data_IF_065792458592
#
_entry.id   IF_065792458592
#
_cell.length_a   1.000
_cell.length_b   1.000
_cell.length_c   1.000
_cell.angle_alpha   90.00
_cell.angle_beta   90.00
_cell.angle_gamma   90.00
#
_symmetry.space_group_name_H-M   'P 1'
#
loop_
_entity.id
_entity.type
_entity.pdbx_description
1 polymer ?
#
# COMPACT_ATOMS: atom_id res chain seq x y z
N UNK A 1 -11.15 -12.47 -19.86
CA UNK A 1 -12.30 -12.61 -20.35
C UNK A 1 -13.08 -11.26 -20.79
N UNK A 2 -13.22 -11.45 -22.29
CA UNK A 2 -13.56 -9.70 -22.59
C UNK A 2 -14.98 -9.61 -22.33
N UNK A 3 -15.25 -8.38 -21.82
CA UNK A 3 -16.77 -7.67 -21.52
C UNK A 3 -17.37 -7.54 -22.92
N UNK A 4 -18.99 -8.73 -22.47
CA UNK A 4 -19.78 -8.11 -23.65
C UNK A 4 -20.02 -7.11 -24.23
N UNK A 5 -19.94 -6.88 -25.61
CA UNK A 5 -20.55 -5.61 -25.98
C UNK A 5 -21.34 -4.88 -26.02
N UNK A 6 -22.02 -5.38 -25.10
CA UNK A 6 -23.44 -4.69 -24.70
C UNK A 6 -23.08 -4.00 -23.30
N UNK A 7 -22.18 -4.36 -22.16
CA UNK A 7 -22.20 -3.82 -21.22
C UNK A 7 -20.90 -2.69 -21.83
N UNK A 8 -20.38 -2.40 -22.94
CA UNK A 8 -19.55 -1.63 -23.37
C UNK A 8 -20.68 -0.18 -23.82
N UNK A 9 -21.63 -0.66 -24.13
CA UNK A 9 -22.70 0.08 -24.72
C UNK A 9 -23.40 1.31 -23.81
N UNK A 10 -23.42 0.41 -22.38
CA UNK A 10 -24.04 0.73 -21.70
C UNK A 10 -22.95 1.82 -20.95
N UNK A 11 -21.95 1.47 -20.38
CA UNK A 11 -20.89 2.16 -19.90
C UNK A 11 -20.73 3.99 -20.76
N UNK A 12 -20.52 3.50 -21.65
CA UNK A 12 -20.30 4.69 -22.96
C UNK A 12 -21.65 5.54 -22.93
N UNK A 13 -22.74 4.77 -22.30
CA UNK A 13 -23.97 5.66 -22.70
C UNK A 13 -24.44 6.12 -20.93
N UNK A 14 -23.66 5.83 -20.04
CA UNK A 14 -24.33 6.12 -18.51
C UNK A 14 -22.86 7.75 -18.22
N UNK A 15 -23.24 8.69 -19.29
CA UNK A 15 -22.83 10.04 -18.77
C UNK A 15 -23.54 10.68 -17.58
N UNK A 16 -22.72 10.12 -16.43
CA UNK A 16 -22.78 10.31 -14.87
C UNK A 16 -22.51 11.88 -15.19
N UNK A 17 -22.73 12.73 -15.25
CA UNK A 17 -22.59 14.35 -15.26
C UNK A 17 -21.56 14.73 -13.71
N UNK A 18 -20.21 14.40 -13.93
CA UNK A 18 -19.28 14.62 -13.08
C UNK A 18 -18.22 13.97 -13.08
N UNK A 19 -18.40 12.63 -13.60
CA UNK A 19 -17.12 11.39 -13.50
C UNK A 19 -16.15 12.32 -14.61
N UNK A 20 -14.86 11.80 -14.45
CA UNK A 20 -13.71 12.38 -15.17
C UNK A 20 -13.43 11.10 -16.39
N UNK A 21 -13.47 11.77 -17.46
CA UNK A 21 -13.11 11.13 -18.41
C UNK A 21 -11.67 9.71 -18.54
N UNK A 22 -11.87 8.75 -18.13
CA UNK A 22 -10.67 8.03 -17.74
C UNK A 22 -10.31 7.58 -19.43
N UNK A 23 -10.29 8.04 -20.20
CA UNK A 23 -10.24 7.67 -21.83
C UNK A 23 -8.85 9.01 -22.48
N UNK A 24 -9.29 9.70 -21.37
CA UNK A 24 -8.00 11.66 -21.82
C UNK A 24 -6.91 11.37 -21.43
N UNK A 25 -6.62 10.31 -22.20
CA UNK A 25 -4.88 10.08 -21.79
C UNK A 25 -3.85 11.44 -21.62
N UNK A 26 -4.42 12.47 -22.41
CA UNK A 26 -3.27 14.25 -22.95
C UNK A 26 -3.50 14.49 -21.17
N UNK A 27 -4.78 14.64 -20.73
CA UNK A 27 -4.64 15.25 -19.07
C UNK A 27 -3.92 14.13 -17.84
N UNK A 28 -4.41 12.96 -18.03
CA UNK A 28 -3.37 11.90 -17.90
C UNK A 28 -1.92 11.76 -17.31
N UNK A 29 -1.52 11.68 -18.15
CA UNK A 29 0.34 11.90 -18.85
C UNK A 29 0.87 13.38 -19.11
N UNK A 30 0.09 14.58 -18.86
CA UNK A 30 -0.03 15.96 -19.01
C UNK A 30 1.55 16.61 -18.18
N UNK A 31 2.11 15.65 -16.99
CA UNK A 31 3.01 16.14 -16.53
C UNK A 31 4.13 15.68 -16.83
N UNK A 32 4.61 14.64 -17.51
CA UNK A 32 5.18 13.79 -18.71
C UNK A 32 5.63 14.50 -19.57
N UNK A 33 7.22 14.38 -19.88
CA UNK A 33 7.62 14.44 -20.76
C UNK A 33 7.39 13.87 -21.92
N UNK A 34 7.66 13.73 -23.23
CA UNK A 34 8.00 12.93 -24.87
C UNK A 34 9.05 12.05 -24.02
N UNK A 35 10.22 12.36 -23.32
CA UNK A 35 11.29 11.83 -23.45
C UNK A 35 10.51 10.58 -22.11
N UNK A 36 10.10 10.86 -20.99
CA UNK A 36 9.51 10.17 -20.25
C UNK A 36 8.41 9.14 -20.53
N UNK A 37 7.41 9.19 -21.43
CA UNK A 37 6.49 8.78 -22.23
C UNK A 37 7.47 7.71 -23.46
N UNK A 38 8.33 7.67 -23.98
CA UNK A 38 8.54 7.04 -24.54
C UNK A 38 9.79 6.08 -23.74
N UNK A 39 10.38 6.29 -23.17
CA UNK A 39 11.00 5.19 -21.81
C UNK A 39 9.91 4.41 -21.27
N UNK A 40 8.89 4.93 -20.76
CA UNK A 40 7.63 4.39 -20.09
C UNK A 40 7.46 3.13 -21.06
N UNK A 41 7.18 3.20 -22.53
CA UNK A 41 6.70 2.50 -23.91
C UNK A 41 7.53 1.85 -23.79
N UNK A 42 8.95 1.86 -24.34
CA UNK A 42 9.85 0.74 -23.95
C UNK A 42 9.76 -0.16 -22.90
N UNK A 43 9.86 0.06 -21.60
CA UNK A 43 10.06 -0.30 -20.72
C UNK A 43 8.66 -1.20 -20.34
N UNK A 44 7.45 -0.91 -20.18
CA UNK A 44 6.36 -1.70 -20.52
C UNK A 44 6.20 -2.52 -22.03
N UNK A 45 6.66 -2.51 -23.13
CA UNK A 45 6.91 -3.25 -24.03
C UNK A 45 7.89 -3.95 -23.64
N UNK A 46 8.84 -4.34 -22.48
CA UNK A 46 9.54 -5.04 -22.20
C UNK A 46 9.12 -6.00 -21.23
N UNK A 47 8.61 -5.11 -19.81
CA UNK A 47 7.61 -5.93 -18.98
C UNK A 47 7.24 -6.54 -19.38
N UNK A 48 6.46 -6.26 -20.18
CA UNK A 48 4.72 -7.14 -20.74
C UNK A 48 5.33 -8.68 -21.73
N UNK A 49 6.54 -8.58 -21.75
CA UNK A 49 7.03 -10.30 -21.99
C UNK A 49 7.47 -11.03 -21.26
N UNK A 50 6.98 -12.03 -20.77
CA UNK A 50 7.38 -12.84 -19.38
C UNK A 50 9.07 -13.48 -19.14
N UNK A 51 9.31 -13.85 -20.80
CA UNK A 51 10.69 -14.42 -20.63
C UNK A 51 11.58 -13.51 -20.66
N UNK A 52 11.72 -12.18 -21.20
CA UNK A 52 12.17 -11.01 -20.91
C UNK A 52 12.72 -10.64 -19.40
N UNK A 53 11.47 -10.49 -18.95
CA UNK A 53 11.27 -10.31 -17.24
C UNK A 53 11.78 -11.65 -16.54
N UNK A 54 11.97 -12.63 -16.83
CA UNK A 54 13.02 -14.02 -16.67
C UNK A 54 14.33 -13.89 -16.23
N UNK A 55 14.82 -13.78 -17.47
CA UNK A 55 16.45 -13.26 -18.10
C UNK A 55 16.16 -11.89 -17.14
N UNK A 56 15.89 -10.89 -17.35
CA UNK A 56 16.60 -9.64 -16.45
C UNK A 56 16.30 -9.83 -15.04
N UNK A 57 15.75 -10.99 -14.26
CA UNK A 57 15.63 -10.91 -12.86
C UNK A 57 16.52 -11.98 -12.58
N UNK A 58 16.46 -12.96 -13.24
CA UNK A 58 17.92 -13.57 -13.20
C UNK A 58 19.21 -13.17 -13.53
N UNK A 59 19.92 -11.88 -14.06
CA UNK A 59 21.17 -11.50 -14.75
C UNK A 59 20.83 -10.18 -13.46
N UNK A 60 19.73 -9.65 -12.65
CA UNK A 60 19.50 -9.03 -11.36
C UNK A 60 20.61 -9.63 -10.47
N UNK A 61 19.97 -11.12 -10.23
CA UNK A 61 20.11 -11.78 -9.07
C UNK A 61 21.61 -12.57 -9.13
N UNK A 62 22.28 -12.66 -10.27
CA UNK A 62 23.65 -12.92 -9.78
C UNK A 62 24.45 -11.50 -10.02
N UNK A 63 24.01 -10.32 -10.77
CA UNK A 63 24.89 -9.34 -10.16
C UNK A 63 25.01 -9.39 -9.08
N UNK A 64 23.86 -9.01 -8.14
CA UNK A 64 23.42 -8.99 -6.59
C UNK A 64 23.97 -9.73 -6.07
N UNK A 65 24.73 -11.54 -5.91
CA UNK A 65 25.18 -12.07 -5.24
C UNK A 65 26.51 -12.27 -5.68
N UNK A 66 26.85 -11.58 -6.56
CA UNK A 66 28.07 -11.04 -6.87
C UNK A 66 28.74 -9.83 -6.30
N UNK A 67 28.29 -8.74 -5.92
CA UNK A 67 28.01 -7.39 -5.40
C UNK A 67 28.07 -6.68 -6.29
N UNK A 68 28.08 -6.37 -7.82
CA UNK A 68 28.19 -5.81 -8.97
C UNK A 68 27.19 -4.79 -8.81
N UNK A 69 28.01 -3.61 -9.10
CA UNK A 69 26.98 -2.49 -8.94
C UNK A 69 26.15 -1.85 -10.22
N UNK A 70 24.74 -2.76 -9.98
CA UNK A 70 24.08 -2.87 -11.44
C UNK A 70 23.35 -1.05 -11.28
N UNK A 71 23.12 -0.91 -10.13
CA UNK A 71 22.57 1.09 -9.94
C UNK A 71 22.23 1.60 -10.82
N UNK A 72 23.61 2.01 -11.65
CA UNK A 72 23.53 2.74 -12.80
C UNK A 72 22.80 2.48 -13.84
N UNK A 73 22.29 1.40 -14.12
CA UNK A 73 21.23 0.72 -15.14
C UNK A 73 20.08 0.54 -14.47
N UNK A 74 19.63 0.06 -13.33
CA UNK A 74 18.32 0.28 -12.43
C UNK A 74 17.92 1.53 -12.99
N UNK A 75 18.77 2.43 -11.63
CA UNK A 75 18.36 4.17 -11.36
C UNK A 75 17.16 4.51 -12.94
N UNK A 76 17.94 4.90 -13.63
CA UNK A 76 17.36 5.83 -14.59
C UNK A 76 16.25 4.48 -15.55
N UNK A 77 16.35 3.82 -15.33
CA UNK A 77 15.09 2.90 -16.41
C UNK A 77 14.33 2.55 -15.28
N UNK A 78 14.15 1.05 -14.47
CA UNK A 78 13.24 0.63 -14.01
C UNK A 78 12.50 1.31 -12.70
N UNK A 79 13.71 1.66 -11.68
CA UNK A 79 13.76 2.40 -10.70
C UNK A 79 12.44 3.85 -10.59
N UNK A 80 13.20 4.79 -11.70
CA UNK A 80 13.20 6.14 -11.94
C UNK A 80 11.05 5.77 -12.85
N UNK A 81 10.86 4.58 -13.30
CA UNK A 81 9.64 4.68 -13.32
C UNK A 81 8.55 3.98 -12.47
N UNK A 82 8.93 3.77 -11.21
CA UNK A 82 8.10 3.31 -10.02
C UNK A 82 8.34 4.04 -8.53
N UNK A 83 9.73 4.38 -8.67
CA UNK A 83 9.95 4.88 -7.37
C UNK A 83 10.48 6.98 -7.52
N UNK A 84 9.53 7.16 -6.35
CA UNK A 84 10.02 8.44 -6.23
C UNK A 84 11.51 9.14 -5.70
N UNK A 85 12.19 8.33 -4.98
CA UNK A 85 13.35 8.30 -4.46
C UNK A 85 13.72 7.55 -3.59
N UNK A 86 15.09 7.03 -3.09
CA UNK A 86 15.30 6.25 -1.58
C UNK A 86 15.01 6.94 -0.82
N UNK A 87 14.85 8.20 -0.44
CA UNK A 87 14.90 9.26 0.66
C UNK A 87 13.21 10.04 0.37
N UNK A 88 13.46 10.49 1.33
CA UNK A 88 12.46 11.55 1.74
C UNK A 88 12.86 12.69 0.96
N UNK A 89 13.46 13.46 0.74
CA UNK A 89 14.49 14.42 0.30
C UNK A 89 14.52 13.99 -1.12
N UNK A 90 15.28 12.79 -1.42
CA UNK A 90 15.47 12.48 -2.78
C UNK A 90 13.68 12.50 -3.89
N UNK A 91 13.15 12.44 -3.03
CA UNK A 91 11.30 12.46 -3.81
C UNK A 91 10.81 13.28 -3.41
N UNK A 92 11.72 14.89 -3.12
CA UNK A 92 10.60 16.27 -3.15
C UNK A 92 10.36 16.55 -4.44
N UNK A 93 11.87 16.21 -5.55
CA UNK A 93 11.40 17.10 -7.11
C UNK A 93 10.00 16.48 -7.21
N UNK A 94 9.87 14.80 -7.11
CA UNK A 94 8.47 14.09 -7.48
C UNK A 94 7.57 14.62 -7.02
N UNK A 95 7.57 14.98 -5.36
CA UNK A 95 6.47 14.87 -5.27
C UNK A 95 6.13 16.34 -5.57
N UNK A 96 6.52 17.74 -5.54
CA UNK A 96 6.49 18.91 -6.26
C UNK A 96 6.16 18.86 -7.54
N UNK A 97 6.48 17.93 -8.37
CA UNK A 97 5.72 17.86 -10.02
C UNK A 97 4.64 17.28 -9.82
N UNK A 98 4.59 16.34 -9.15
CA UNK A 98 2.70 15.92 -8.65
C UNK A 98 1.98 16.54 -8.32
N UNK A 99 2.35 17.90 -7.26
CA UNK A 99 1.14 18.61 -6.31
C UNK A 99 1.19 19.96 -7.62
N UNK A 100 1.79 20.10 -8.31
CA UNK A 100 2.19 21.14 -9.22
C UNK A 100 0.70 20.81 -10.31
N UNK A 101 0.24 19.70 -10.30
CA UNK A 101 -0.38 18.89 -11.28
C UNK A 101 -1.78 18.70 -10.27
N UNK A 102 -1.78 19.27 -9.60
CA UNK A 102 -2.71 18.86 -8.48
C UNK A 102 -3.06 17.25 -7.93
N UNK A 103 -1.83 16.61 -7.62
CA UNK A 103 -1.60 15.47 -7.07
C UNK A 103 -0.81 15.12 -6.06
N UNK A 104 -1.85 15.19 -4.70
CA UNK A 104 -0.90 14.61 -3.98
C UNK A 104 -0.22 13.53 -3.48
N UNK A 105 0.80 12.86 -3.04
CA UNK A 105 1.48 11.60 -2.81
C UNK A 105 1.07 11.05 -1.01
N UNK A 106 1.73 10.15 -1.29
CA UNK A 106 1.83 8.96 0.33
C UNK A 106 3.39 8.77 0.01
N UNK A 107 3.50 8.99 1.23
CA UNK A 107 5.49 8.56 1.64
C UNK A 107 4.71 6.79 1.98
N UNK A 108 5.32 5.80 1.11
CA UNK A 108 5.34 4.40 1.85
C UNK A 108 7.17 4.06 2.04
N UNK A 109 7.19 3.72 2.99
CA UNK A 109 8.31 3.03 3.95
C UNK A 109 7.80 1.27 3.50
N UNK A 110 8.40 0.74 2.90
CA UNK A 110 8.34 -0.71 2.39
C UNK A 110 9.69 -1.72 3.05
N UNK A 111 9.30 -2.33 4.29
CA UNK A 111 10.00 -3.62 5.00
C UNK A 111 9.79 -4.45 4.24
N UNK A 112 9.98 -5.36 3.85
CA UNK A 112 9.47 -6.60 3.65
C UNK A 112 10.53 -7.75 4.12
N UNK A 113 10.49 -8.72 4.94
CA UNK A 113 11.12 -10.02 5.49
C UNK A 113 11.67 -9.81 6.76
N UNK A 114 11.23 -8.85 7.34
CA UNK A 114 11.90 -8.07 9.24
C UNK A 114 11.75 -10.12 9.89
N UNK A 115 12.62 -10.11 10.07
CA UNK A 115 13.33 -11.48 11.15
C UNK A 115 13.51 -10.79 12.63
N UNK A 116 13.71 -9.75 13.39
CA UNK A 116 14.19 -9.63 14.33
C UNK A 116 13.31 -8.49 15.00
N UNK A 117 13.57 -8.16 16.24
CA UNK A 117 12.37 -7.14 17.00
C UNK A 117 13.24 -5.96 16.67
N UNK A 118 14.63 -5.62 16.73
CA UNK A 118 15.42 -4.83 16.25
C UNK A 118 15.04 -4.12 14.97
N UNK A 119 15.15 -5.02 13.82
CA UNK A 119 14.33 -4.60 12.56
C UNK A 119 13.09 -4.28 12.60
N UNK A 120 11.73 -4.66 13.89
CA UNK A 120 10.90 -4.24 13.83
C UNK A 120 10.68 -2.99 14.35
N UNK A 121 10.97 -2.78 15.18
CA UNK A 121 11.34 -1.23 16.21
C UNK A 121 12.35 0.34 15.02
N UNK A 122 12.70 -0.22 14.30
CA UNK A 122 14.02 0.24 13.25
C UNK A 122 12.80 0.68 12.11
N UNK A 123 11.96 -0.48 11.62
CA UNK A 123 10.50 -0.03 10.56
C UNK A 123 9.60 0.58 11.40
N UNK A 124 9.20 0.97 12.60
CA UNK A 124 8.40 1.32 13.70
C UNK A 124 8.85 2.73 13.10
N UNK A 125 10.39 3.00 13.49
CA UNK A 125 10.90 4.60 13.50
C UNK A 125 10.88 5.02 12.34
N UNK A 126 10.99 4.46 11.36
CA UNK A 126 11.40 5.18 9.69
C UNK A 126 9.53 5.43 9.38
N UNK A 127 8.59 4.72 9.92
CA UNK A 127 6.97 4.77 9.47
C UNK A 127 7.00 6.03 10.24
N UNK A 128 7.35 5.99 11.44
CA UNK A 128 6.99 7.45 12.43
C UNK A 128 7.69 8.59 12.18
N UNK A 129 8.51 8.77 10.89
CA UNK A 129 9.56 9.66 10.23
C UNK A 129 8.59 9.93 8.79
N UNK A 130 7.79 9.26 8.73
CA UNK A 130 7.46 9.41 7.57
C UNK A 130 5.88 10.35 7.88
N UNK A 131 5.71 9.63 8.83
CA UNK A 131 4.46 10.35 9.54
C UNK A 131 4.63 11.60 9.98
N UNK A 132 5.76 12.28 10.30
CA UNK A 132 6.00 13.78 10.78
C UNK A 132 6.06 14.42 9.44
N UNK A 133 6.75 13.84 8.72
CA UNK A 133 7.10 14.48 7.51
C UNK A 133 5.79 14.63 5.98
N UNK A 134 4.84 13.70 6.52
CA UNK A 134 3.47 13.98 5.84
C UNK A 134 2.49 15.15 6.21
N UNK A 135 3.01 15.19 7.88
CA UNK A 135 1.93 15.79 8.87
C UNK A 135 2.60 17.22 8.66
N UNK A 136 3.66 17.55 8.51
CA UNK A 136 4.18 19.30 7.95
C UNK A 136 3.89 20.06 6.69
N UNK A 137 3.49 18.76 5.95
CA UNK A 137 3.87 18.80 3.96
C UNK A 137 2.04 18.50 3.56
N UNK A 138 1.64 20.02 3.44
CA UNK A 138 0.16 19.62 3.09
C UNK A 138 0.26 18.75 1.58
N UNK A 139 1.56 18.81 0.74
CA UNK A 139 1.92 18.25 -0.54
C UNK A 139 1.65 16.66 -0.29
N UNK A 140 1.54 16.39 0.94
CA UNK A 140 1.09 14.79 1.24
C UNK A 140 -0.17 14.66 1.58
N UNK A 141 -1.14 13.53 0.84
CA UNK A 141 -2.64 12.99 1.66
C UNK A 141 -2.76 11.80 2.75
N UNK A 142 -1.67 10.68 2.50
CA UNK A 142 -1.57 9.95 3.37
C UNK A 142 -0.20 9.83 3.96
N UNK A 143 -0.14 9.03 4.91
CA UNK A 143 1.35 7.94 5.65
C UNK A 143 0.53 6.80 5.34
N UNK A 144 1.54 5.34 4.96
CA UNK A 144 0.97 4.27 5.14
C UNK A 144 1.77 3.35 5.55
N UNK A 145 1.06 2.25 5.87
CA UNK A 145 2.57 0.58 6.62
C UNK A 145 1.74 -0.80 5.93
N UNK A 146 2.48 -1.36 6.37
CA UNK A 146 2.27 -2.96 6.03
C UNK A 146 2.25 -3.42 7.13
N UNK A 147 1.18 -4.35 8.14
CA UNK A 147 1.96 -4.80 9.17
C UNK A 147 2.56 -6.24 9.32
N UNK A 148 3.24 -6.50 8.02
CA UNK A 148 4.17 -7.65 8.45
C UNK A 148 5.24 -6.66 8.25
N UNK A 149 5.91 -5.43 8.26
CA UNK A 149 6.91 -4.67 8.74
C UNK A 149 7.05 -4.41 10.25
N UNK A 150 5.97 -4.54 10.78
CA UNK A 150 6.04 -4.31 12.10
C UNK A 150 5.86 -5.51 13.19
N UNK A 151 5.38 -6.72 12.48
CA UNK A 151 4.95 -7.99 13.43
C UNK A 151 5.94 -9.66 12.48
N UNK A 152 6.47 -10.22 13.06
CA UNK A 152 6.61 -11.54 12.65
C UNK A 152 5.57 -12.36 12.14
N UNK A 153 6.12 -12.40 10.86
CA UNK A 153 4.74 -12.91 9.80
C UNK A 153 4.10 -14.15 10.29
N UNK A 154 5.33 -15.18 10.99
CA UNK A 154 4.33 -16.51 11.40
C UNK A 154 3.50 -16.13 12.59
N UNK A 155 3.45 -14.87 13.35
CA UNK A 155 2.85 -14.50 14.40
C UNK A 155 1.24 -13.69 13.81
N UNK A 156 1.14 -13.02 12.96
CA UNK A 156 0.33 -12.47 12.09
C UNK A 156 -0.82 -13.81 11.60
N UNK A 157 0.04 -15.00 11.48
CA UNK A 157 -1.06 -16.00 10.45
C UNK A 157 -1.47 -17.31 11.77
N UNK A 158 -1.19 -16.54 13.08
CA UNK A 158 -1.88 -17.17 13.89
C UNK A 158 -3.16 -16.76 14.60
N UNK A 159 -4.32 -17.81 15.00
CA UNK A 159 -5.24 -17.40 15.92
C UNK A 159 -4.71 -16.58 16.84
N UNK A 160 -5.41 -15.64 17.04
CA UNK A 160 -4.75 -15.15 18.58
C UNK A 160 -5.03 -15.96 19.82
N UNK A 161 -6.24 -16.54 19.47
CA UNK A 161 -6.70 -17.54 20.94
C UNK A 161 -5.86 -19.02 21.07
N UNK A 162 -4.97 -18.74 19.94
CA UNK A 162 -3.93 -19.87 19.95
C UNK A 162 -2.51 -19.33 20.47
N UNK A 163 -2.43 -18.08 21.00
CA UNK A 163 -1.26 -17.97 21.03
C UNK A 163 -0.27 -18.62 22.92
N UNK A 164 0.61 -19.06 22.58
CA UNK A 164 1.67 -19.01 23.72
C UNK A 164 1.60 -17.44 24.56
N UNK A 165 2.17 -18.06 25.61
CA UNK A 165 2.39 -16.76 26.79
C UNK A 165 3.61 -15.87 25.74
N UNK A 166 4.40 -16.13 25.33
CA UNK A 166 5.45 -15.41 24.50
C UNK A 166 4.77 -14.77 23.57
N UNK A 167 4.19 -15.44 22.39
CA UNK A 167 2.98 -14.72 21.39
C UNK A 167 2.45 -13.92 22.04
N UNK A 168 1.84 -14.31 22.86
CA UNK A 168 0.78 -12.91 23.66
C UNK A 168 1.81 -11.89 23.69
N UNK A 169 2.99 -11.85 24.79
CA UNK A 169 4.15 -10.86 24.68
C UNK A 169 4.54 -10.03 22.82
N UNK A 170 4.79 -11.02 22.86
CA UNK A 170 4.95 -10.57 20.65
C UNK A 170 4.06 -9.55 20.44
N UNK A 171 2.98 -10.15 20.64
CA UNK A 171 1.79 -9.39 20.21
C UNK A 171 1.35 -8.39 20.56
N UNK A 172 1.58 -8.26 21.61
CA UNK A 172 1.38 -7.18 22.58
C UNK A 172 2.41 -5.78 21.98
N UNK A 173 3.67 -6.17 22.00
CA UNK A 173 4.56 -5.04 21.11
C UNK A 173 4.07 -4.91 20.02
N UNK A 174 3.79 -5.45 18.95
CA UNK A 174 3.38 -5.03 17.61
C UNK A 174 1.93 -4.14 18.00
N UNK A 175 1.14 -4.15 18.59
CA UNK A 175 0.11 -3.33 18.82
C UNK A 175 0.65 -2.25 19.41
N UNK A 176 1.38 -2.41 20.37
CA UNK A 176 2.08 -1.14 20.69
C UNK A 176 2.85 -0.12 20.02
N UNK A 177 3.22 -0.95 18.78
CA UNK A 177 3.97 0.04 17.71
C UNK A 177 2.79 0.54 16.86
N UNK A 178 2.02 -0.56 16.42
CA UNK A 178 0.76 -0.16 15.30
C UNK A 178 0.07 1.49 15.77
N UNK A 179 0.10 1.19 17.47
CA UNK A 179 -0.87 2.40 18.35
C UNK A 179 -0.05 3.14 18.05
N UNK A 180 1.02 3.29 18.30
CA UNK A 180 2.31 4.54 18.39
C UNK A 180 2.35 5.75 17.15
N UNK A 181 1.92 4.70 16.44
CA UNK A 181 1.85 5.37 14.66
C UNK A 181 0.68 5.75 14.51
N UNK A 182 -0.46 5.19 15.14
CA UNK A 182 -1.88 5.52 14.94
C UNK A 182 -2.12 7.05 15.76
N UNK A 183 -1.76 6.81 16.75
CA UNK A 183 -1.47 7.71 17.88
C UNK A 183 -0.76 9.29 17.31
N UNK A 184 0.71 8.88 16.50
CA UNK A 184 1.64 10.65 16.05
C UNK A 184 0.66 10.99 15.26
N UNK A 185 0.44 9.74 14.33
CA UNK A 185 -0.65 10.33 13.28
C UNK A 185 -1.77 11.38 13.61
N UNK A 186 -2.43 10.93 14.74
CA UNK A 186 -4.21 11.87 14.48
C UNK A 186 -3.53 12.90 15.80
N UNK A 187 -2.79 12.99 16.42
CA UNK A 187 -1.98 14.19 17.42
C UNK A 187 -1.45 15.45 16.11
N UNK A 188 -0.75 14.89 15.26
CA UNK A 188 -0.40 15.73 13.78
C UNK A 188 -1.65 15.97 13.46
N UNK A 189 -2.65 15.92 13.05
CA UNK A 189 -4.07 15.76 12.37
C UNK A 189 -3.81 15.55 10.94
N UNK A 190 -3.33 14.36 10.80
CA UNK A 190 -2.42 13.80 9.94
C UNK A 190 -3.87 12.29 9.54
N UNK A 191 -3.20 11.20 8.44
CA UNK A 191 -3.92 10.31 7.87
C UNK A 191 -3.12 9.32 7.75
N UNK A 192 -3.42 7.80 8.41
CA UNK A 192 -2.43 7.20 7.83
C UNK A 192 -3.76 5.57 7.66
N UNK A 193 -2.91 4.64 6.68
CA UNK A 193 -3.65 4.07 5.89
C UNK A 193 -2.79 2.68 6.13
N UNK A 194 -3.59 1.37 6.68
CA UNK A 194 -3.42 0.04 7.30
C UNK A 194 -3.38 -0.49 6.11
N UNK A 195 -2.54 -1.07 5.44
CA UNK A 195 -2.37 -2.03 3.95
C UNK A 195 -2.68 -3.32 4.52
N UNK A 196 -3.57 -4.01 3.30
CA UNK A 196 -4.19 -4.89 3.63
C UNK A 196 -2.92 -6.27 2.90
N UNK A 197 -3.19 -7.31 3.43
CA UNK A 197 -1.80 -8.54 3.10
C UNK A 197 -2.49 -9.60 2.34
N UNK A 198 -1.67 -10.30 2.58
CA UNK A 198 -2.08 -11.91 2.31
C UNK A 198 -3.24 -12.37 2.69
N UNK A 199 -4.48 -13.27 2.53
CA UNK A 199 -5.60 -13.70 3.25
C UNK A 199 -5.50 -14.35 4.56
N UNK A 200 -4.28 -15.20 4.55
CA UNK A 200 -3.98 -15.75 5.46
C UNK A 200 -3.38 -14.96 6.91
N UNK A 201 -3.00 -13.76 6.84
CA UNK A 201 -2.88 -13.08 8.19
C UNK A 201 -3.82 -11.70 8.30
N UNK A 202 -4.72 -11.31 7.14
CA UNK A 202 -5.63 -10.76 6.79
C UNK A 202 -6.46 -10.46 8.15
N UNK A 203 -7.31 -11.44 9.08
CA UNK A 203 -7.98 -11.60 9.95
C UNK A 203 -7.50 -10.92 11.08
N UNK A 204 -5.80 -10.74 11.40
CA UNK A 204 -5.60 -10.09 12.69
C UNK A 204 -4.84 -8.60 12.34
N UNK A 205 -4.90 -9.00 10.97
CA UNK A 205 -4.56 -7.24 10.06
C UNK A 205 -6.06 -6.23 10.84
N UNK A 206 -7.29 -6.94 10.15
CA UNK A 206 -9.08 -6.04 10.23
C UNK A 206 -9.05 -6.19 11.68
N UNK A 207 -8.93 -6.61 12.58
CA UNK A 207 -8.84 -6.59 14.10
C UNK A 207 -8.27 -5.45 15.04
N UNK A 208 -6.85 -5.54 14.19
CA UNK A 208 -6.25 -4.28 15.02
C UNK A 208 -6.43 -3.04 14.20
N UNK A 209 -6.96 -2.82 12.86
CA UNK A 209 -7.38 -1.98 11.96
C UNK A 209 -8.42 -1.26 12.67
N UNK A 210 -9.32 -2.49 13.33
CA UNK A 210 -10.72 -2.20 13.85
C UNK A 210 -10.74 -1.62 15.14
N UNK A 211 -9.85 -1.98 15.80
CA UNK A 211 -9.58 -1.11 17.00
C UNK A 211 -8.65 -0.03 17.16
N UNK A 212 -7.67 0.05 16.23
CA UNK A 212 -6.92 1.41 15.96
C UNK A 212 -8.09 2.64 15.37
N UNK A 213 -9.42 1.90 14.40
CA UNK A 213 -10.33 2.98 14.22
C UNK A 213 -11.63 3.26 15.48
N UNK A 214 -11.66 1.99 16.19
CA UNK A 214 -12.46 2.51 17.37
C UNK A 214 -11.92 3.46 18.35
N UNK A 215 -10.35 3.68 18.71
CA UNK A 215 -9.90 4.86 19.46
C UNK A 215 -9.80 6.02 18.96
N UNK A 216 -9.60 6.00 17.29
CA UNK A 216 -8.75 7.57 16.68
C UNK A 216 -10.23 8.04 15.58
N UNK A 217 -10.95 7.18 15.93
CA UNK A 217 -11.67 7.91 14.26
C UNK A 217 -13.03 8.40 15.33
N UNK A 218 -12.60 9.04 16.03
CA UNK A 218 -14.55 9.60 16.83
C UNK A 218 -15.16 10.48 15.95
N UNK A 219 -14.56 11.79 15.55
CA UNK A 219 -14.60 13.17 15.31
C UNK A 219 -14.39 12.85 13.66
N UNK A 220 -13.61 12.49 13.19
CA UNK A 220 -12.77 12.31 11.65
C UNK A 220 -12.49 10.84 11.23
N UNK A 221 -12.08 10.58 10.37
CA UNK A 221 -11.70 9.26 10.27
C UNK A 221 -9.55 9.42 9.74
N UNK A 222 -8.86 9.07 10.94
CA UNK A 222 -7.72 9.45 10.98
C UNK A 222 -6.98 7.93 10.19
N UNK A 223 -7.52 7.02 10.90
CA UNK A 223 -6.64 5.40 10.70
C UNK A 223 -7.82 4.95 9.44
N UNK A 224 -7.51 4.48 8.81
CA UNK A 224 -8.10 3.32 7.01
C UNK A 224 -7.41 2.35 7.24
N UNK A 225 -8.41 1.12 6.80
CA UNK A 225 -8.26 -0.17 6.52
C UNK A 225 -8.10 -0.22 4.94
N UNK A 226 -7.36 -1.27 4.72
CA UNK A 226 -7.31 -1.59 2.68
C UNK A 226 -8.19 -2.94 2.73
N UNK A 227 -9.51 -2.58 1.67
CA UNK A 227 -10.17 -3.21 1.67
C UNK A 227 -9.66 -4.68 -0.19
N UNK A 228 -9.59 -5.37 -0.20
CA UNK A 228 -9.14 -6.07 -1.32
C UNK A 228 -10.25 -6.70 -2.31
N UNK A 229 -10.61 -5.73 -3.21
CA UNK A 229 -12.11 -6.24 -4.04
C UNK A 229 -11.90 -7.48 -4.67
N UNK A 230 -10.64 -8.12 -5.03
CA UNK A 230 -10.73 -9.46 -5.54
C UNK A 230 -11.21 -10.40 -5.01
N UNK A 231 -11.21 -10.05 -3.30
CA UNK A 231 -11.79 -11.65 -2.40
C UNK A 231 -13.05 -11.82 -2.31
N UNK A 232 -14.08 -12.50 -2.16
CA UNK A 232 -15.41 -12.73 -2.23
C UNK A 232 -16.29 -12.29 -0.72
N UNK A 233 -15.33 -12.40 0.41
CA UNK A 233 -15.60 -12.34 1.65
C UNK A 233 -15.56 -10.54 1.97
N UNK A 234 -14.98 -10.31 1.42
CA UNK A 234 -14.63 -8.75 1.90
C UNK A 234 -15.84 -7.50 1.68
N UNK A 235 -16.97 -7.72 0.57
CA UNK A 235 -18.11 -6.95 0.94
C UNK A 235 -19.29 -7.18 2.21
N UNK A 236 -19.35 -8.40 2.92
CA UNK A 236 -19.83 -8.25 4.34
C UNK A 236 -18.49 -7.99 5.04
N UNK A 237 -17.94 -8.28 5.17
CA UNK A 237 -16.56 -7.76 6.48
C UNK A 237 -16.83 -6.38 6.16
N UNK A 238 -17.27 -5.50 5.30
CA UNK A 238 -16.97 -4.09 4.60
C UNK A 238 -18.17 -3.93 5.68
N UNK A 239 -19.81 -4.57 5.53
CA UNK A 239 -20.81 -4.28 6.14
C UNK A 239 -20.99 -4.34 7.68
N UNK A 240 -20.22 -5.73 7.82
CA UNK A 240 -19.81 -5.64 9.60
C UNK A 240 -19.72 -4.74 10.41
N UNK A 241 -18.10 -4.01 9.34
CA UNK A 241 -17.07 -2.76 10.04
C UNK A 241 -17.87 -1.88 10.01
N UNK A 242 -18.78 -1.35 9.30
CA UNK A 242 -19.72 -0.51 9.12
C UNK A 242 -20.95 -0.59 10.76
N UNK A 243 -21.39 -1.51 10.45
CA UNK A 243 -23.01 -1.60 11.80
C UNK A 243 -21.60 -1.98 12.84
N UNK A 244 -20.53 -2.56 13.16
CA UNK A 244 -19.47 -2.23 14.18
C UNK A 244 -19.68 -0.05 14.63
N UNK A 245 -19.13 0.11 13.32
CA UNK A 245 -18.50 1.57 13.78
C UNK A 245 -20.25 2.57 14.30
N UNK A 246 -21.17 2.34 13.52
CA UNK A 246 -22.31 3.30 13.79
C UNK A 246 -22.74 2.66 15.04
N UNK A 247 -22.19 1.18 15.73
CA UNK A 247 -22.67 1.16 17.05
C UNK A 247 -21.85 1.40 18.16
N UNK A 248 -20.15 1.61 17.83
CA UNK A 248 -19.16 1.99 18.53
C UNK A 248 -19.25 3.59 18.48
N UNK A 249 -20.01 3.89 18.10
CA UNK A 249 -20.09 5.76 17.41
C UNK A 249 -18.57 5.90 16.74
N UNK A 250 -17.87 5.51 16.00
CA UNK A 250 -17.03 6.04 15.31
C UNK A 250 -16.98 5.88 13.70
N UNK A 251 -15.91 6.83 13.47
CA UNK A 251 -15.83 6.66 11.41
C UNK A 251 -15.22 5.93 11.11
N UNK A 252 -15.86 5.04 9.78
CA UNK A 252 -14.78 4.35 8.74
C UNK A 252 -14.41 4.73 7.80
N UNK A 253 -12.88 4.55 8.09
CA UNK A 253 -11.90 4.64 7.14
C UNK A 253 -11.11 3.78 5.84
N UNK A 254 -11.59 3.40 4.71
CA UNK A 254 -11.14 2.55 3.48
C UNK A 254 -10.52 3.09 2.68
N UNK A 255 -9.41 2.08 2.61
CA UNK A 255 -9.10 2.22 1.00
C UNK A 255 -9.81 1.21 0.50
N UNK A 256 -10.13 1.36 -0.90
CA UNK A 256 -10.34 0.44 -1.95
C UNK A 256 -9.07 -0.15 -2.79
N UNK A 257 -8.83 -1.16 -3.03
CA UNK A 257 -8.39 -1.77 -4.12
C UNK A 257 -8.42 -3.26 -4.54
N UNK A 258 -8.01 -3.59 -6.30
CA UNK A 258 -8.35 -4.50 -6.38
C UNK A 258 -7.42 -5.54 -5.60
N UNK A 259 -6.54 -5.60 -5.34
CA UNK A 259 -5.57 -6.21 -4.72
C UNK A 259 -4.39 -7.05 -5.38
N UNK A 260 -3.29 -7.31 -4.30
CA UNK A 260 -2.01 -7.14 -5.24
C UNK A 260 -1.27 -8.67 -4.79
N UNK A 261 -2.33 -9.81 -4.61
CA UNK A 261 -1.54 -11.04 -3.49
C UNK A 261 -1.87 -12.13 -4.74
N UNK A 262 -2.82 -11.51 -5.55
CA UNK A 262 -3.26 -13.25 -6.49
C UNK A 262 -2.60 -14.37 -6.80
N UNK A 263 -1.73 -13.89 -7.00
CA UNK A 263 -0.68 -15.01 -7.37
C UNK A 263 -0.19 -15.63 -6.14
N UNK A 264 0.31 -15.07 -4.82
CA UNK A 264 0.24 -16.01 -3.61
C UNK A 264 -1.05 -16.73 -3.52
N UNK A 265 -2.24 -16.38 -3.48
CA UNK A 265 -3.44 -16.79 -3.21
C UNK A 265 -3.67 -18.05 -3.83
N UNK A 266 -3.60 -17.42 -5.29
CA UNK A 266 -3.41 -18.73 -6.70
C UNK A 266 -2.50 -20.47 -5.68
N UNK A 267 -1.02 -20.16 -5.86
CA UNK A 267 -0.40 -20.61 -5.33
C UNK A 267 -0.90 -21.71 -3.84
N UNK A 268 -0.88 -20.91 -2.68
CA UNK A 268 -1.35 -21.39 -1.73
C UNK A 268 -2.89 -22.58 -1.82
N UNK A 269 -3.77 -22.03 -3.00
CA UNK A 269 -4.89 -23.22 -3.24
C UNK A 269 -4.80 -24.38 -4.53
N UNK A 270 -3.36 -24.33 -4.63
CA UNK A 270 -2.92 -25.04 -5.29
C UNK A 270 -2.68 -26.52 -4.84
N UNK A 271 -1.86 -25.92 -3.42
CA UNK A 271 -1.34 -26.63 -2.31
C UNK A 271 -2.42 -27.37 -1.24
#
# INVERSE_FOLDING_TARGET
MSMPRRYKTYLRNMSIKGLPNFDNTELAFRHLSDGDLRRGRVLFGLLSRPWLVGIGSLFARIALAIRFPIGWAIKPTVYAQFCGGETIEESDDTIEMLYQNGVKTILDYSAEGVTSEEELDATCSEILSAVQAASQDSRHAFSVFKPSGLSLHGLLSKSIDSFTIKEEEEWERVIMRIRTICQSTAEAGGRVLIDAEESWIQDNIDEVAEDMMSDYNRETAVVFTTVQLYRHDRLEYLKELCAKAEKGGFKVGVKLVRGAYMEKERARAEQ
#
